data_IF_859338632969
#
_entry.id   IF_859338632969
#
_cell.length_a   1.000
_cell.length_b   1.000
_cell.length_c   1.000
_cell.angle_alpha   90.00
_cell.angle_beta   90.00
_cell.angle_gamma   90.00
#
_symmetry.space_group_name_H-M   'P 1'
#
loop_
_entity.id
_entity.type
_entity.pdbx_description
1 polymer ?
#
# COMPACT_ATOMS: atom_id res chain seq x y z
N UNK A 1 -10.49 -15.19 28.10
CA UNK A 1 -10.95 -13.58 27.90
C UNK A 1 -11.19 -12.88 29.51
N UNK A 2 -10.88 -11.55 29.70
CA UNK A 2 -11.07 -10.95 31.01
C UNK A 2 -12.40 -10.93 31.00
N UNK A 3 -13.29 -11.66 32.15
CA UNK A 3 -14.64 -11.55 32.31
C UNK A 3 -15.32 -10.37 33.10
N UNK A 4 -13.90 -9.70 33.80
CA UNK A 4 -14.49 -7.99 34.39
C UNK A 4 -14.58 -7.14 33.36
N UNK A 5 -14.24 -7.24 31.85
CA UNK A 5 -14.21 -5.95 31.28
C UNK A 5 -16.15 -6.02 31.13
N UNK A 6 -16.07 -4.31 31.19
CA UNK A 6 -17.28 -4.13 31.08
C UNK A 6 -17.32 -3.12 29.93
N UNK A 7 -18.10 -3.91 28.72
CA UNK A 7 -18.78 -3.44 26.99
C UNK A 7 -19.25 -2.41 27.23
N UNK A 8 -19.49 -1.18 27.99
CA UNK A 8 -20.91 -0.06 27.52
C UNK A 8 -19.57 0.86 28.45
N UNK A 9 -18.54 0.62 28.89
CA UNK A 9 -17.49 1.32 29.11
C UNK A 9 -15.96 1.30 29.02
N UNK A 10 -15.05 2.84 29.03
CA UNK A 10 -13.67 2.41 28.37
C UNK A 10 -12.80 2.27 29.55
N UNK A 11 -12.27 0.66 29.32
CA UNK A 11 -11.50 -0.20 30.38
C UNK A 11 -10.30 0.38 29.71
N UNK A 12 -9.35 0.23 30.93
CA UNK A 12 -7.85 0.46 30.94
C UNK A 12 -7.38 -0.58 31.34
N UNK A 13 -6.21 -0.79 30.33
CA UNK A 13 -5.28 -2.38 31.13
C UNK A 13 -3.59 -1.88 30.67
N UNK A 14 -2.98 -2.43 32.04
CA UNK A 14 -2.15 -2.24 31.75
C UNK A 14 -0.99 -3.61 32.64
N UNK A 15 -0.07 -3.85 31.59
CA UNK A 15 0.99 -4.95 32.08
C UNK A 15 1.94 -4.42 33.06
N UNK A 16 2.00 -5.29 34.14
CA UNK A 16 3.49 -5.23 34.65
C UNK A 16 4.06 -6.49 35.19
N UNK A 17 5.52 -6.37 35.78
CA UNK A 17 6.03 -7.57 36.32
C UNK A 17 5.66 -7.61 37.61
N UNK A 18 5.44 -8.86 38.41
CA UNK A 18 5.10 -8.74 39.48
C UNK A 18 6.63 -8.53 40.54
N UNK A 19 5.99 -7.40 41.03
CA UNK A 19 6.59 -6.77 42.10
C UNK A 19 7.67 -5.85 41.47
N UNK A 20 7.12 -5.29 40.58
CA UNK A 20 7.46 -4.02 39.62
C UNK A 20 6.43 -3.09 39.56
N UNK A 21 6.92 -1.87 39.50
CA UNK A 21 5.88 -1.06 38.93
C UNK A 21 6.10 -0.10 37.60
N UNK A 22 7.46 -0.92 37.30
CA UNK A 22 7.85 -0.65 35.88
C UNK A 22 6.62 -1.22 34.80
N UNK A 23 4.96 -0.33 33.75
CA UNK A 23 4.86 -0.67 33.02
C UNK A 23 5.14 -0.83 31.48
N UNK A 24 5.06 -2.60 31.32
CA UNK A 24 5.55 -3.13 29.82
C UNK A 24 4.70 -2.56 28.75
N UNK A 25 3.02 -2.30 29.28
CA UNK A 25 2.22 -2.24 28.17
C UNK A 25 1.22 -1.31 28.63
N UNK A 26 0.98 -0.62 28.03
CA UNK A 26 -1.04 0.01 28.28
C UNK A 26 -2.01 -0.47 27.38
N UNK A 27 -3.46 -0.41 27.78
CA UNK A 27 -4.32 -0.85 26.61
C UNK A 27 -5.41 -0.24 26.95
N UNK A 28 -5.99 0.49 26.30
CA UNK A 28 -7.42 0.79 26.47
C UNK A 28 -8.74 0.78 25.41
N UNK A 29 -9.19 -0.32 26.31
CA UNK A 29 -10.43 -0.84 25.50
C UNK A 29 -11.60 0.11 25.48
N UNK A 30 -12.39 0.71 24.67
CA UNK A 30 -13.45 1.67 24.85
C UNK A 30 -14.57 0.75 24.34
N UNK A 31 -16.38 1.05 24.26
CA UNK A 31 -17.74 0.70 24.41
C UNK A 31 -17.83 0.79 22.92
N UNK A 32 -16.77 1.27 21.81
CA UNK A 32 -17.13 1.12 20.10
C UNK A 32 -16.50 0.12 20.16
N UNK A 33 -15.36 -0.69 21.20
CA UNK A 33 -14.69 -1.97 20.80
C UNK A 33 -15.54 -3.35 21.23
N UNK A 34 -16.44 -3.20 21.73
CA UNK A 34 -17.17 -3.96 22.37
C UNK A 34 -18.52 -4.86 21.44
N UNK A 35 -18.42 -3.31 20.62
CA UNK A 35 -20.23 -3.49 19.72
C UNK A 35 -19.42 -3.78 18.02
N UNK A 36 -18.16 -3.92 17.53
CA UNK A 36 -17.11 -4.40 16.81
C UNK A 36 -16.16 -5.15 16.84
N UNK A 37 -16.12 -7.02 16.47
CA UNK A 37 -15.13 -7.53 16.41
C UNK A 37 -14.38 -7.10 15.34
N UNK A 38 -14.12 -6.22 14.50
CA UNK A 38 -13.20 -5.78 13.97
C UNK A 38 -13.22 -4.11 13.18
N UNK A 39 -11.74 -3.44 13.57
CA UNK A 39 -11.55 -1.79 13.17
C UNK A 39 -11.74 -1.50 11.91
N UNK A 40 -12.37 -0.71 11.44
CA UNK A 40 -12.84 -0.14 10.08
C UNK A 40 -11.40 1.25 9.72
N UNK A 41 -11.13 0.93 8.52
CA UNK A 41 -10.12 1.83 7.83
C UNK A 41 -10.83 2.76 6.89
N UNK A 42 -11.22 3.60 6.90
CA UNK A 42 -11.63 4.12 5.80
C UNK A 42 -10.73 4.68 4.40
N UNK A 43 -10.79 3.92 3.84
CA UNK A 43 -9.82 4.47 2.58
C UNK A 43 -9.92 5.72 1.81
N UNK A 44 -9.30 6.09 1.26
CA UNK A 44 -9.49 7.71 0.78
C UNK A 44 -10.34 7.42 -0.63
N UNK A 45 -10.95 8.69 -0.91
CA UNK A 45 -12.10 7.95 -2.33
C UNK A 45 -11.19 9.34 -3.44
N UNK A 46 -10.32 10.02 -2.78
CA UNK A 46 -9.36 11.26 -4.02
C UNK A 46 -8.74 10.00 -5.20
N UNK A 47 -8.70 8.86 -5.52
CA UNK A 47 -8.06 8.50 -6.70
C UNK A 47 -7.63 9.36 -7.78
N UNK A 48 -6.36 8.39 -8.69
CA UNK A 48 -6.02 9.21 -9.64
C UNK A 48 -6.69 9.16 -10.93
N UNK A 49 -7.77 8.30 -11.03
CA UNK A 49 -8.66 8.56 -11.67
C UNK A 49 -9.95 7.98 -11.38
N UNK A 50 -10.81 9.02 -10.80
CA UNK A 50 -12.06 8.86 -10.75
C UNK A 50 -13.18 7.98 -11.24
N UNK A 51 -12.79 7.48 -12.64
CA UNK A 51 -13.70 6.49 -13.55
C UNK A 51 -13.41 5.28 -12.91
N UNK A 52 -12.41 4.81 -12.10
CA UNK A 52 -12.03 3.63 -11.56
C UNK A 52 -12.81 3.52 -10.06
N UNK A 53 -13.14 2.28 -9.85
CA UNK A 53 -13.02 2.20 -8.55
C UNK A 53 -11.61 1.47 -7.99
N UNK A 54 -11.33 1.71 -7.42
CA UNK A 54 -9.72 1.14 -6.41
C UNK A 54 -10.46 0.46 -5.46
N UNK A 55 -9.93 -0.84 -5.25
CA UNK A 55 -9.79 -1.62 -4.16
C UNK A 55 -8.94 -1.90 -3.54
N UNK A 56 -8.54 -2.24 -2.05
CA UNK A 56 -7.53 -2.72 -1.63
C UNK A 56 -7.39 -4.13 -2.04
N UNK A 57 -5.81 -4.31 -2.22
CA UNK A 57 -5.48 -6.06 -1.95
C UNK A 57 -4.53 -6.25 -1.01
N UNK A 58 -3.18 -6.38 -1.32
CA UNK A 58 -2.47 -6.69 -0.48
C UNK A 58 -2.00 -5.61 1.09
N UNK A 59 -2.17 -5.98 2.09
CA UNK A 59 -1.66 -5.18 3.33
C UNK A 59 -0.79 -5.86 4.42
N UNK A 60 0.22 -5.09 4.44
CA UNK A 60 1.15 -5.44 5.55
C UNK A 60 1.29 -4.09 6.38
N UNK A 61 1.85 -5.03 7.54
CA UNK A 61 1.67 -4.00 9.20
C UNK A 61 3.50 -3.65 9.12
N UNK A 62 3.32 -2.32 9.67
CA UNK A 62 4.98 -2.03 10.32
C UNK A 62 4.97 -0.70 11.02
N UNK A 63 5.95 -0.30 12.10
CA UNK A 63 6.38 0.85 12.96
C UNK A 63 6.85 1.63 11.77
N UNK A 64 5.84 2.90 11.65
CA UNK A 64 6.32 3.86 10.32
C UNK A 64 7.07 4.90 10.78
N UNK A 65 6.65 5.44 12.28
CA UNK A 65 6.47 6.62 12.55
C UNK A 65 7.13 6.61 13.91
N UNK A 66 7.28 6.19 14.61
CA UNK A 66 8.29 5.90 15.78
C UNK A 66 7.29 5.67 17.06
N UNK A 67 5.81 5.86 16.73
CA UNK A 67 5.10 5.96 18.27
C UNK A 67 4.90 4.73 19.12
N UNK A 68 5.18 4.04 18.34
CA UNK A 68 4.88 2.26 18.98
C UNK A 68 4.01 1.69 18.57
N UNK A 69 3.31 2.17 18.27
CA UNK A 69 1.45 1.33 17.05
C UNK A 69 2.26 1.07 15.64
N UNK A 70 1.30 -0.17 15.32
CA UNK A 70 1.71 -0.17 13.66
C UNK A 70 0.81 0.34 12.93
N UNK A 71 1.78 0.90 11.95
CA UNK A 71 0.77 1.35 10.65
C UNK A 71 0.40 0.40 9.70
N UNK A 72 -0.85 0.51 8.81
CA UNK A 72 -0.66 -0.31 7.66
C UNK A 72 -0.79 0.32 6.19
N UNK A 73 0.29 -0.19 6.19
CA UNK A 73 0.64 -0.15 4.19
C UNK A 73 -0.71 -1.00 3.62
N UNK A 74 -1.39 -0.82 2.46
CA UNK A 74 -2.24 -0.60 2.13
C UNK A 74 -2.17 -1.00 0.28
N UNK A 75 -1.75 -2.07 -0.50
CA UNK A 75 -1.88 -1.80 -1.70
C UNK A 75 -3.30 -1.81 -2.57
N UNK A 76 -3.67 -0.93 -3.54
CA UNK A 76 -4.39 -0.27 -3.73
C UNK A 76 -4.78 -0.66 -5.52
N UNK A 77 -5.38 -1.57 -6.18
CA UNK A 77 -5.74 -2.05 -7.53
C UNK A 77 -6.72 -1.05 -8.07
N UNK A 78 -6.45 -0.57 -9.20
CA UNK A 78 -8.16 0.11 -10.01
C UNK A 78 -8.97 -1.37 -10.70
N UNK A 79 -10.15 -1.17 -10.20
CA UNK A 79 -10.39 -2.28 -10.49
C UNK A 79 -12.34 -2.34 -11.47
N UNK A 80 -11.72 -2.66 -12.34
CA UNK A 80 -12.83 -2.29 -13.44
C UNK A 80 -13.83 -3.42 -13.56
N UNK A 81 -14.00 -4.35 -13.21
CA UNK A 81 -14.96 -5.49 -13.21
C UNK A 81 -14.72 -6.02 -14.02
N UNK A 82 -13.05 -6.58 -14.40
CA UNK A 82 -13.19 -7.42 -15.39
C UNK A 82 -12.18 -8.34 -14.63
N UNK A 83 -11.25 -8.79 -13.63
CA UNK A 83 -10.76 -9.22 -13.01
C UNK A 83 -9.62 -9.46 -12.28
N UNK A 84 -9.28 -10.78 -11.75
CA UNK A 84 -7.76 -10.78 -11.45
C UNK A 84 -6.46 -10.83 -12.44
N UNK A 85 -6.91 -10.52 -13.32
CA UNK A 85 -5.90 -11.01 -14.70
C UNK A 85 -5.21 -9.57 -15.01
N UNK A 86 -4.92 -8.63 -14.06
CA UNK A 86 -4.47 -7.65 -14.77
C UNK A 86 -4.26 -6.37 -15.47
N UNK A 87 -5.17 -6.43 -15.61
CA UNK A 87 -6.08 -5.63 -17.04
C UNK A 87 -6.40 -3.95 -16.72
N UNK A 88 -5.68 -3.27 -16.15
CA UNK A 88 -6.21 -2.08 -15.61
C UNK A 88 -5.48 -0.97 -16.30
N UNK A 89 -6.86 0.18 -16.75
CA UNK A 89 -5.83 1.60 -17.56
C UNK A 89 -5.54 2.08 -16.57
N UNK A 90 -5.60 2.30 -14.82
CA UNK A 90 -5.23 2.81 -13.79
C UNK A 90 -4.17 2.35 -13.55
N UNK A 91 -3.37 3.26 -12.30
CA UNK A 91 -2.07 2.91 -11.64
C UNK A 91 -2.33 2.17 -10.44
N UNK A 92 -1.40 0.77 -10.00
CA UNK A 92 -1.43 0.90 -8.47
C UNK A 92 -0.85 2.04 -7.25
N UNK A 93 -1.63 1.71 -6.24
CA UNK A 93 -1.27 2.90 -5.75
C UNK A 93 -1.18 1.71 -4.21
N UNK A 94 0.34 2.57 -3.24
CA UNK A 94 1.05 2.15 -2.19
C UNK A 94 0.14 3.41 -1.30
N UNK A 95 -0.60 2.78 -0.08
CA UNK A 95 -0.67 4.16 0.96
C UNK A 95 -0.77 3.52 2.00
N UNK A 96 -0.24 4.18 2.96
CA UNK A 96 -0.08 4.38 4.43
C UNK A 96 -1.25 4.87 5.31
N UNK A 97 -1.42 3.99 6.34
CA UNK A 97 -2.68 4.55 7.40
C UNK A 97 -2.27 4.31 8.81
N UNK A 98 -2.74 5.12 9.56
CA UNK A 98 -2.34 4.61 11.04
C UNK A 98 -3.86 4.48 11.42
N UNK A 99 -3.87 3.19 12.47
CA UNK A 99 -5.16 2.41 12.74
C UNK A 99 -6.28 3.00 13.29
N UNK A 100 -6.10 4.46 13.44
CA UNK A 100 -6.99 5.08 13.63
C UNK A 100 -7.50 5.52 12.31
N UNK A 101 -7.15 5.06 11.29
CA UNK A 101 -7.52 5.55 9.51
C UNK A 101 -7.30 6.79 9.42
N UNK A 102 -6.16 7.06 9.99
CA UNK A 102 -5.22 8.74 9.68
C UNK A 102 -4.58 8.10 8.48
N UNK A 103 -4.52 9.29 7.43
CA UNK A 103 -4.04 9.15 6.05
C UNK A 103 -1.97 9.45 6.28
N UNK A 104 -1.59 8.62 5.90
CA UNK A 104 -0.13 9.02 5.68
C UNK A 104 0.22 9.70 4.74
N UNK A 105 0.64 8.75 3.84
CA UNK A 105 0.78 8.93 2.42
C UNK A 105 0.32 8.26 1.59
N UNK A 106 0.85 8.26 0.33
CA UNK A 106 0.13 7.86 -1.42
C UNK A 106 1.89 7.97 -2.39
N UNK A 107 2.30 6.75 -2.59
CA UNK A 107 2.76 6.17 -3.89
C UNK A 107 2.08 5.96 -4.67
N UNK A 108 1.96 6.58 -5.89
CA UNK A 108 1.00 6.31 -7.27
C UNK A 108 2.38 5.25 -8.02
N UNK A 109 2.41 4.36 -8.13
CA UNK A 109 3.63 3.36 -9.15
C UNK A 109 3.13 4.02 -10.58
N UNK A 110 2.29 4.51 -10.81
CA UNK A 110 2.52 4.96 -12.61
C UNK A 110 2.26 4.16 -13.49
N UNK A 111 1.70 4.53 -14.84
CA UNK A 111 0.89 3.64 -15.78
C UNK A 111 2.32 2.10 -16.19
N UNK A 112 3.71 2.47 -16.01
CA UNK A 112 4.71 1.48 -16.51
C UNK A 112 4.79 0.42 -15.70
N UNK A 113 4.18 0.29 -14.45
CA UNK A 113 3.85 -0.32 -13.54
C UNK A 113 2.55 -1.59 -13.70
N UNK A 114 2.87 -2.58 -14.02
CA UNK A 114 1.64 -3.27 -14.01
C UNK A 114 0.36 -3.63 -12.94
N UNK A 115 -0.79 -3.31 -13.08
CA UNK A 115 -1.44 -3.51 -11.79
C UNK A 115 -2.02 -5.12 -11.93
N UNK A 116 -2.86 -5.08 -10.66
CA UNK A 116 -3.30 -6.15 -10.82
C UNK A 116 -2.77 -6.98 -9.68
N UNK A 117 -3.76 -7.72 -8.94
CA UNK A 117 -3.97 -8.23 -7.33
C UNK A 117 -2.79 -9.59 -7.77
N UNK A 118 -2.53 -9.78 -8.41
CA UNK A 118 -0.92 -11.08 -8.32
C UNK A 118 0.20 -10.37 -8.94
N UNK A 119 0.37 -9.23 -8.74
CA UNK A 119 1.39 -8.75 -9.53
C UNK A 119 1.61 -7.42 -8.46
N UNK A 120 2.74 -6.87 -8.84
CA UNK A 120 3.70 -5.84 -8.15
C UNK A 120 3.53 -6.12 -6.39
N UNK A 121 3.72 -7.43 -6.26
CA UNK A 121 4.24 -7.13 -4.69
C UNK A 121 5.18 -6.04 -4.03
N UNK A 122 5.04 -5.60 -2.91
CA UNK A 122 6.16 -4.76 -1.63
C UNK A 122 6.25 -5.37 -0.66
N UNK A 123 7.65 -5.05 0.17
CA UNK A 123 7.91 -5.52 1.18
C UNK A 123 8.01 -4.51 2.19
N UNK A 124 6.97 -4.73 3.40
CA UNK A 124 7.93 -3.33 4.38
C UNK A 124 8.46 -4.34 5.33
N UNK A 125 9.33 -3.56 5.80
CA UNK A 125 10.50 -4.13 6.43
C UNK A 125 11.50 -3.23 7.21
N UNK A 126 12.21 -3.55 8.36
CA UNK A 126 13.44 -2.40 8.94
C UNK A 126 14.73 -2.94 8.17
N UNK A 127 14.96 -2.76 7.27
CA UNK A 127 16.01 -2.90 6.64
C UNK A 127 17.31 -2.20 7.00
N UNK A 128 17.26 -1.39 7.74
CA UNK A 128 18.83 -1.05 8.49
C UNK A 128 18.60 -1.18 9.93
N UNK A 129 17.91 -0.82 10.25
CA UNK A 129 17.98 -2.12 11.96
C UNK A 129 17.82 -0.58 12.91
N UNK A 130 17.12 0.61 12.34
CA UNK A 130 16.77 1.73 13.03
C UNK A 130 15.34 1.42 14.02
N UNK A 131 14.55 0.72 14.10
CA UNK A 131 13.07 0.23 14.51
C UNK A 131 12.14 1.08 13.70
N UNK A 132 12.34 1.93 12.56
CA UNK A 132 11.27 1.92 11.75
C UNK A 132 11.41 1.15 10.53
N UNK A 133 10.28 0.49 10.03
CA UNK A 133 10.20 0.10 8.34
C UNK A 133 10.39 1.01 7.53
N UNK A 134 11.05 0.52 6.44
CA UNK A 134 10.84 0.99 5.01
C UNK A 134 10.32 0.26 4.51
N UNK A 135 9.93 0.57 3.00
CA UNK A 135 9.11 -0.22 2.05
C UNK A 135 9.67 -0.28 1.01
N UNK A 136 9.82 -1.27 0.58
CA UNK A 136 10.38 -1.78 -1.04
C UNK A 136 9.45 -2.32 -1.96
N UNK A 137 9.66 -1.89 -2.88
CA UNK A 137 8.73 -2.20 -4.11
C UNK A 137 9.10 -1.76 -5.40
N UNK A 138 8.63 -2.29 -7.02
CA UNK A 138 9.48 -2.11 -7.95
C UNK A 138 8.68 -0.53 -8.39
N UNK A 139 9.61 0.19 -9.18
CA UNK A 139 9.29 1.38 -9.63
C UNK A 139 9.61 1.17 -11.07
N UNK A 140 9.02 2.21 -11.86
CA UNK A 140 9.82 2.70 -13.32
C UNK A 140 9.41 4.10 -13.07
N UNK A 141 9.58 4.93 -14.70
CA UNK A 141 9.55 6.12 -15.19
C UNK A 141 7.61 6.22 -14.87
N UNK A 142 7.44 7.39 -14.39
CA UNK A 142 6.42 7.66 -14.18
C UNK A 142 5.39 7.43 -12.88
N UNK A 143 6.32 6.58 -11.77
CA UNK A 143 6.11 6.39 -10.27
C UNK A 143 6.14 7.64 -9.79
N UNK A 144 4.81 8.02 -8.83
CA UNK A 144 5.33 9.29 -8.24
C UNK A 144 5.13 9.32 -6.54
N UNK A 145 6.23 9.48 -5.68
CA UNK A 145 6.04 9.77 -4.48
C UNK A 145 5.43 11.30 -3.64
N UNK A 146 5.45 10.52 -2.54
CA UNK A 146 4.28 11.59 -1.77
C UNK A 146 4.50 13.42 -1.72
N UNK A 147 6.33 13.26 -1.60
CA UNK A 147 6.83 14.63 -1.49
C UNK A 147 6.89 15.33 -3.47
N UNK A 148 5.79 15.00 -4.33
CA UNK A 148 6.14 15.11 -5.89
C UNK A 148 6.58 14.23 -6.38
N UNK A 149 7.76 14.02 -6.17
CA UNK A 149 9.20 13.76 -6.87
C UNK A 149 8.27 12.48 -7.89
N UNK A 150 8.55 12.24 -9.26
CA UNK A 150 8.51 11.79 -10.32
C UNK A 150 9.69 10.85 -10.81
N UNK A 151 9.69 9.35 -10.90
CA UNK A 151 10.63 8.89 -11.70
C UNK A 151 10.69 9.11 -13.38
N UNK A 152 11.72 10.04 -14.00
CA UNK A 152 11.82 10.38 -15.26
C UNK A 152 12.49 9.89 -16.06
N UNK A 153 12.50 9.86 -17.19
CA UNK A 153 14.58 9.45 -18.45
C UNK A 153 15.28 10.71 -18.12
N UNK A 154 16.18 10.01 -18.87
CA UNK A 154 17.11 11.41 -18.30
C UNK A 154 17.12 12.69 -19.06
N UNK A 155 15.84 12.71 -20.06
CA UNK A 155 15.47 14.24 -20.21
C UNK A 155 14.23 14.80 -19.61
N UNK A 156 13.74 13.92 -18.07
CA UNK A 156 12.96 14.60 -17.44
C UNK A 156 11.77 14.06 -18.14
N UNK A 157 11.34 13.23 -19.45
CA UNK A 157 10.48 13.02 -19.69
C UNK A 157 9.69 11.62 -18.70
N UNK A 158 8.47 11.16 -18.67
CA UNK A 158 7.70 10.07 -18.56
C UNK A 158 7.07 9.84 -20.06
N UNK A 159 7.87 8.34 -20.15
CA UNK A 159 7.38 7.35 -21.44
C UNK A 159 6.46 6.40 -21.19
N UNK A 160 5.76 5.87 -21.82
CA UNK A 160 4.57 5.42 -22.01
C UNK A 160 4.89 3.59 -22.44
N UNK A 161 5.60 3.19 -21.86
CA UNK A 161 6.17 1.71 -22.25
C UNK A 161 5.35 0.81 -22.66
N UNK A 162 3.53 0.74 -22.05
CA UNK A 162 2.82 0.05 -22.70
C UNK A 162 2.75 0.25 -24.23
N UNK A 163 2.74 1.18 -24.96
CA UNK A 163 2.74 1.40 -26.55
C UNK A 163 3.87 0.96 -27.58
N UNK A 164 4.62 0.56 -26.32
CA UNK A 164 6.19 0.26 -27.60
C UNK A 164 5.68 -1.24 -28.05
N UNK A 165 4.96 -2.06 -27.74
CA UNK A 165 5.12 -3.62 -28.05
C UNK A 165 3.56 -3.64 -29.35
N UNK A 166 3.91 -2.73 -30.30
CA UNK A 166 2.94 -2.81 -31.55
C UNK A 166 3.37 -4.39 -32.18
N UNK A 167 4.31 -5.41 -31.98
CA UNK A 167 4.38 -6.66 -33.10
C UNK A 167 3.24 -7.90 -32.11
N UNK A 168 2.97 -7.96 -31.08
CA UNK A 168 2.28 -8.68 -31.21
C UNK A 168 2.91 -10.08 -30.42
N UNK A 169 4.56 -10.29 -30.06
CA UNK A 169 5.23 -10.94 -29.41
C UNK A 169 5.14 -11.07 -28.00
N UNK A 170 4.09 -11.45 -27.74
CA UNK A 170 3.58 -11.91 -26.13
C UNK A 170 3.01 -13.66 -26.49
N UNK A 171 2.96 -14.32 -25.56
CA UNK A 171 2.73 -15.71 -24.82
C UNK A 171 1.38 -16.30 -25.53
N UNK A 172 0.64 -15.45 -26.46
CA UNK A 172 -0.39 -15.24 -27.26
C UNK A 172 -0.16 -15.14 -28.93
N UNK A 173 0.15 -16.08 -29.15
CA UNK A 173 0.70 -15.68 -31.38
C UNK A 173 -0.92 -15.29 -31.61
N UNK A 174 -0.69 -14.55 -31.82
CA UNK A 174 -2.18 -13.63 -33.36
C UNK A 174 -3.24 -13.33 -32.34
N UNK A 175 -2.89 -12.68 -31.14
CA UNK A 175 -3.75 -11.51 -30.16
C UNK A 175 -3.28 -10.47 -30.49
N UNK A 176 -3.53 -9.38 -30.75
CA UNK A 176 -3.24 -7.90 -30.08
C UNK A 176 -3.78 -7.74 -29.06
N UNK A 177 -2.95 -8.07 -27.69
CA UNK A 177 -3.23 -7.93 -26.28
C UNK A 177 -2.93 -7.14 -25.86
N UNK A 178 -1.12 -6.41 -26.54
CA UNK A 178 -0.39 -5.65 -25.30
C UNK A 178 -0.98 -4.17 -25.39
N UNK A 179 -1.70 -3.81 -26.19
CA UNK A 179 -1.56 -2.31 -26.13
C UNK A 179 -2.95 -1.86 -24.81
N UNK A 180 -4.00 -2.73 -24.94
CA UNK A 180 -5.11 -2.75 -23.68
C UNK A 180 -4.50 -3.33 -22.52
N UNK A 181 -3.95 -4.18 -22.65
CA UNK A 181 -3.80 -5.32 -21.24
C UNK A 181 -2.37 -4.63 -20.05
N UNK A 182 -1.92 -3.21 -20.30
CA UNK A 182 -1.27 -3.08 -19.42
C UNK A 182 -0.01 -3.78 -18.99
N UNK A 183 0.43 -4.82 -19.72
CA UNK A 183 1.78 -5.42 -20.29
C UNK A 183 2.90 -4.18 -19.89
N UNK A 184 3.93 -4.51 -19.62
CA UNK A 184 5.32 -3.96 -20.08
C UNK A 184 6.46 -4.33 -20.32
N UNK A 185 6.55 -4.89 -21.97
CA UNK A 185 7.56 -5.78 -21.67
C UNK A 185 9.27 -5.37 -22.14
N UNK A 186 9.30 -4.32 -22.25
CA UNK A 186 10.49 -3.44 -22.75
C UNK A 186 10.36 -2.04 -21.63
N UNK A 187 10.83 -1.48 -20.92
CA UNK A 187 11.35 -0.37 -20.33
C UNK A 187 12.58 -0.63 -18.94
N UNK A 188 12.54 0.52 -18.45
CA UNK A 188 13.17 0.83 -17.33
C UNK A 188 12.79 -0.08 -15.90
N UNK A 189 12.81 -0.98 -15.06
CA UNK A 189 12.38 -1.32 -13.99
C UNK A 189 13.27 -1.06 -13.03
N UNK A 190 13.02 -0.49 -11.64
CA UNK A 190 13.82 -0.13 -10.76
C UNK A 190 13.43 -0.69 -9.34
N UNK A 191 14.26 -0.95 -8.54
CA UNK A 191 13.91 -1.29 -7.04
C UNK A 191 13.90 0.20 -6.03
N UNK A 192 12.71 0.50 -5.92
CA UNK A 192 12.82 1.87 -4.98
C UNK A 192 12.72 1.23 -3.23
N UNK A 193 13.54 1.91 -2.54
CA UNK A 193 13.38 1.28 -0.82
C UNK A 193 13.18 2.89 -0.46
N UNK A 194 12.12 2.96 0.34
CA UNK A 194 11.73 4.57 0.84
C UNK A 194 11.66 4.77 2.13
N UNK A 195 12.06 5.25 3.15
CA UNK A 195 11.56 5.44 4.84
C UNK A 195 10.01 5.41 4.54
N UNK A 196 9.35 4.49 5.51
CA UNK A 196 8.38 4.36 5.83
C UNK A 196 7.09 5.23 6.35
N UNK A 197 8.00 6.66 7.01
CA UNK A 197 7.55 7.57 7.04
C UNK A 197 6.94 8.52 6.56
N UNK A 198 7.47 8.47 5.60
CA UNK A 198 7.47 9.69 4.63
C UNK A 198 7.16 9.18 3.19
N UNK A 199 7.43 8.11 2.81
CA UNK A 199 7.17 7.03 1.42
C UNK A 199 8.19 7.48 0.74
#
# INVERSE_FOLDING_TARGET
>A
MDENIDPTKTNYYRVTLAGQEETLCDYTYTSDMATKFYREIVLRSDVPDAALTYAPDDIQLGELDGDGELEIVVKREPYDGANQGGWHNGTTLLEAYKMDGTFLWRIDLGLNIRSGSHYTSYILYDFDGDGLCEIAFRSSEGTKFPNGRIITDANGFVNDYRLRDTNGVGWYPGKSLYSTAGLVLEGPEYISICRGFDG
#
